data_IF_630670933816
#
_entry.id   IF_630670933816
#
_cell.length_a   1.000
_cell.length_b   1.000
_cell.length_c   1.000
_cell.angle_alpha   90.00
_cell.angle_beta   90.00
_cell.angle_gamma   90.00
#
_symmetry.space_group_name_H-M   'P 1'
#
loop_
_entity.id
_entity.type
_entity.pdbx_description
1 polymer ?
#
# COMPACT_ATOMS: atom_id res chain seq x y z
N UNK A 1 15.10 24.39 20.41
CA UNK A 1 13.81 23.35 20.75
C UNK A 1 14.44 23.19 19.41
N UNK A 2 14.04 21.63 19.04
CA UNK A 2 13.86 21.56 17.40
C UNK A 2 12.41 20.62 17.14
N UNK A 3 12.02 20.36 16.11
CA UNK A 3 10.97 19.67 16.12
C UNK A 3 10.98 18.49 14.64
N UNK A 4 10.97 17.34 14.56
CA UNK A 4 10.37 16.23 14.21
C UNK A 4 9.06 15.62 14.10
N UNK A 5 8.28 15.68 13.06
CA UNK A 5 7.09 15.95 12.66
C UNK A 5 6.92 14.86 11.30
N UNK A 6 5.88 13.96 11.20
CA UNK A 6 6.03 13.58 10.35
C UNK A 6 4.10 13.13 10.08
N UNK A 7 3.62 13.75 9.33
CA UNK A 7 1.99 13.43 8.83
C UNK A 7 1.85 12.82 7.56
N UNK A 8 1.04 11.57 7.41
CA UNK A 8 1.01 10.85 6.11
C UNK A 8 -0.47 10.69 6.29
N UNK A 9 -1.05 10.68 5.05
CA UNK A 9 -2.50 9.69 4.41
C UNK A 9 -2.13 8.94 3.21
N UNK A 10 -2.19 7.60 3.30
CA UNK A 10 -1.97 6.63 3.04
C UNK A 10 -2.70 5.36 2.70
N UNK A 11 -2.20 4.46 2.41
CA UNK A 11 -3.25 2.94 2.70
C UNK A 11 -1.71 2.15 2.52
N UNK A 12 -2.13 0.77 3.50
CA UNK A 12 -1.59 -0.24 3.83
C UNK A 12 -1.21 -0.82 2.65
N UNK A 13 0.33 -1.40 2.37
CA UNK A 13 0.88 -2.21 1.15
C UNK A 13 0.46 -3.56 1.55
N UNK A 14 0.62 -3.86 3.04
CA UNK A 14 0.54 -5.39 3.33
C UNK A 14 0.01 -5.06 5.14
N UNK A 15 -0.53 -6.56 5.64
CA UNK A 15 -1.47 -6.35 6.96
C UNK A 15 -0.51 -5.87 7.58
N UNK A 16 -0.44 -5.23 9.36
CA UNK A 16 0.55 -5.47 10.19
C UNK A 16 1.20 -6.68 10.92
N UNK A 17 1.95 -6.95 10.91
CA UNK A 17 3.04 -7.46 11.61
C UNK A 17 3.05 -6.91 12.91
N UNK A 18 2.34 -8.03 13.85
CA UNK A 18 2.31 -7.82 15.50
C UNK A 18 3.29 -8.64 15.81
N UNK A 19 4.04 -8.28 17.06
CA UNK A 19 4.81 -8.88 17.72
C UNK A 19 4.96 -8.50 18.91
N UNK A 20 5.53 -8.74 20.01
CA UNK A 20 6.08 -8.78 21.44
C UNK A 20 7.23 -8.57 21.58
N UNK A 21 7.93 -7.49 21.83
CA UNK A 21 9.26 -8.11 23.28
C UNK A 21 9.64 -9.16 24.11
N UNK A 22 10.68 -9.24 23.89
CA UNK A 22 10.74 -10.25 25.52
C UNK A 22 10.54 -9.28 26.48
N UNK A 23 10.20 -8.05 26.63
CA UNK A 23 9.72 -7.33 27.77
C UNK A 23 8.39 -7.18 27.81
N UNK A 24 7.19 -8.23 26.67
CA UNK A 24 6.36 -7.85 26.63
C UNK A 24 5.12 -6.63 26.00
N UNK A 25 5.92 -5.84 25.41
CA UNK A 25 6.05 -4.80 24.91
C UNK A 25 5.08 -5.05 23.21
N UNK A 26 4.14 -4.66 23.12
CA UNK A 26 3.41 -5.08 21.74
C UNK A 26 4.32 -3.77 20.56
N UNK A 27 4.52 -4.41 19.58
CA UNK A 27 5.36 -3.87 18.25
C UNK A 27 4.49 -4.18 17.02
N UNK A 28 3.86 -3.38 16.11
CA UNK A 28 3.64 -3.43 15.26
C UNK A 28 4.45 -3.06 13.47
N UNK A 29 4.60 -3.56 12.93
CA UNK A 29 5.09 -2.95 11.26
C UNK A 29 3.87 -3.39 10.45
N UNK A 30 4.32 -2.08 9.51
CA UNK A 30 3.86 -2.19 8.05
C UNK A 30 4.13 -1.16 7.34
N UNK A 31 4.25 -1.16 5.98
CA UNK A 31 4.16 -0.12 4.59
C UNK A 31 2.99 0.70 4.51
N UNK A 32 3.55 1.94 4.49
CA UNK A 32 2.16 3.11 3.71
C UNK A 32 2.89 3.10 2.71
N UNK A 33 1.80 3.06 1.79
CA UNK A 33 1.77 3.75 0.23
C UNK A 33 1.24 5.33 -0.02
N UNK A 34 2.07 6.03 -0.53
CA UNK A 34 1.51 7.25 -0.50
C UNK A 34 1.94 7.44 -2.28
N UNK A 35 0.97 8.22 -3.03
CA UNK A 35 1.17 8.47 -4.19
C UNK A 35 1.03 9.73 -4.92
N UNK A 36 1.62 10.22 -5.70
CA UNK A 36 1.48 11.27 -6.58
C UNK A 36 1.30 11.33 -7.91
N UNK A 37 0.80 11.83 -8.81
CA UNK A 37 0.16 11.65 -10.58
C UNK A 37 0.74 13.12 -10.68
N UNK A 38 1.94 13.37 -11.38
CA UNK A 38 2.40 14.32 -12.38
C UNK A 38 2.60 14.20 -13.73
N UNK A 39 2.77 15.33 -14.50
CA UNK A 39 2.75 15.27 -15.49
C UNK A 39 4.78 15.37 -16.17
N UNK A 40 5.27 14.46 -16.49
CA UNK A 40 6.65 14.70 -17.33
C UNK A 40 7.06 15.65 -18.17
N UNK A 41 7.75 16.06 -18.83
CA UNK A 41 8.16 16.43 -19.34
C UNK A 41 7.86 17.04 -21.44
N UNK A 42 7.35 15.70 -21.13
CA UNK A 42 6.88 15.12 -22.69
C UNK A 42 5.23 15.43 -22.39
N UNK A 43 4.73 15.15 -21.47
CA UNK A 43 3.22 15.82 -21.07
C UNK A 43 2.43 14.61 -20.74
N UNK A 44 3.43 13.16 -20.56
CA UNK A 44 2.72 11.74 -19.96
C UNK A 44 2.56 12.47 -18.63
N UNK A 45 1.19 11.43 -18.17
CA UNK A 45 0.60 11.32 -16.72
C UNK A 45 1.78 10.31 -16.27
N UNK A 46 2.11 10.36 -14.85
CA UNK A 46 2.93 9.81 -14.35
C UNK A 46 2.58 9.36 -12.89
N UNK A 47 2.77 8.47 -12.41
CA UNK A 47 2.19 8.20 -11.40
C UNK A 47 3.31 7.49 -10.29
N UNK A 48 3.99 7.93 -9.31
CA UNK A 48 4.96 7.81 -8.34
C UNK A 48 4.30 7.98 -7.16
N UNK A 49 5.03 6.31 -6.37
CA UNK A 49 4.76 6.37 -5.25
C UNK A 49 5.67 5.57 -4.46
N UNK A 50 5.50 6.47 -3.37
CA UNK A 50 6.58 6.09 -1.88
C UNK A 50 6.10 5.55 -0.93
N UNK A 51 6.86 4.62 -0.51
CA UNK A 51 6.69 3.78 0.62
C UNK A 51 7.59 3.58 1.97
N UNK A 52 6.55 4.14 2.83
CA UNK A 52 6.66 4.42 4.11
C UNK A 52 7.01 3.43 5.03
N UNK A 53 7.94 2.55 6.23
CA UNK A 53 8.28 2.21 6.92
C UNK A 53 7.68 2.50 8.26
N UNK A 54 6.48 1.93 8.59
CA UNK A 54 5.78 2.44 9.31
C UNK A 54 6.15 1.36 11.22
N UNK A 55 6.63 2.45 11.95
CA UNK A 55 6.73 1.30 13.63
C UNK A 55 5.92 1.75 14.23
N UNK A 56 4.91 1.15 15.15
CA UNK A 56 3.85 1.32 16.34
C UNK A 56 4.49 0.63 17.25
N UNK A 57 3.89 1.26 18.75
CA UNK A 57 4.18 0.26 20.32
C UNK A 57 3.22 0.18 21.12
N UNK A 58 3.35 -0.64 21.64
CA UNK A 58 2.22 -0.69 22.81
C UNK A 58 0.72 -0.75 22.22
N UNK A 59 -0.20 0.08 22.94
CA UNK A 59 -1.73 -0.03 22.42
C UNK A 59 -2.15 -0.01 21.49
N UNK A 60 -1.44 1.09 20.66
CA UNK A 60 -1.64 1.30 19.30
C UNK A 60 -1.35 0.33 18.35
N UNK A 61 0.15 -0.29 18.64
CA UNK A 61 0.80 -1.86 18.03
C UNK A 61 -0.77 -2.99 17.81
N UNK A 62 -1.58 -2.89 19.13
CA UNK A 62 -2.21 -4.04 19.34
C UNK A 62 -4.14 -3.51 18.71
N UNK A 63 -4.30 -2.08 18.31
CA UNK A 63 -5.20 -1.58 17.44
C UNK A 63 -4.88 -1.96 16.26
N UNK A 64 -3.51 -1.38 15.66
CA UNK A 64 -2.98 -1.89 14.48
C UNK A 64 -3.38 -3.32 14.13
N UNK A 65 -2.47 -4.24 14.64
CA UNK A 65 -2.87 -5.48 14.12
C UNK A 65 -4.05 -5.93 14.21
N UNK A 66 -5.26 -5.43 15.40
CA UNK A 66 -6.44 -5.85 15.12
C UNK A 66 -7.90 -5.43 14.39
N UNK A 67 -6.89 -4.11 13.80
CA UNK A 67 -8.26 -3.68 12.86
C UNK A 67 -8.00 -3.08 11.65
N UNK A 68 -6.56 -3.01 10.89
CA UNK A 68 -6.08 -2.66 9.95
C UNK A 68 -6.16 -3.93 8.80
N UNK A 69 -5.77 -4.06 8.28
CA UNK A 69 -5.59 -4.68 6.65
C UNK A 69 -4.90 -3.94 5.71
N UNK A 70 -4.29 -5.04 5.15
CA UNK A 70 -3.54 -5.06 3.49
C UNK A 70 -4.80 -4.01 2.39
N UNK A 71 -4.26 -2.56 1.90
CA UNK A 71 -5.42 -1.72 1.24
C UNK A 71 -6.31 -0.38 1.91
N UNK A 72 -5.94 -1.25 3.32
CA UNK A 72 -7.12 0.48 4.30
C UNK A 72 -6.11 1.56 4.28
N UNK A 73 -6.95 2.47 4.08
CA UNK A 73 -6.71 4.11 4.29
C UNK A 73 -6.12 4.37 5.67
N UNK A 74 -5.31 4.69 5.69
CA UNK A 74 -5.05 5.70 7.39
C UNK A 74 -4.48 6.87 7.40
N UNK A 75 -4.96 8.11 8.39
CA UNK A 75 -4.18 9.12 8.60
C UNK A 75 -3.04 8.98 9.58
N UNK A 76 -2.28 9.06 9.95
CA UNK A 76 -1.16 9.32 10.68
C UNK A 76 -0.19 10.00 10.85
N UNK A 77 -0.26 10.67 12.42
CA UNK A 77 1.43 11.17 12.99
C UNK A 77 2.46 10.39 13.58
N UNK A 78 3.32 11.00 13.72
CA UNK A 78 4.87 10.23 13.84
C UNK A 78 5.93 11.10 13.31
N UNK A 79 7.42 10.64 14.04
CA UNK A 79 8.61 11.43 13.93
C UNK A 79 9.26 10.05 12.97
N UNK A 80 10.43 11.16 12.19
CA UNK A 80 11.29 10.30 11.32
C UNK A 80 12.59 9.72 12.25
N UNK A 81 12.87 8.05 12.47
CA UNK A 81 13.99 7.43 13.27
C UNK A 81 14.63 6.93 12.48
N UNK A 82 16.27 7.30 12.16
CA UNK A 82 16.66 6.29 11.45
C UNK A 82 17.94 5.41 12.76
N UNK A 83 17.70 4.14 11.75
CA UNK A 83 18.58 3.33 12.96
C UNK A 83 19.61 2.60 12.22
N UNK A 84 20.60 2.61 12.80
CA UNK A 84 21.55 2.02 11.90
C UNK A 84 22.09 0.11 12.10
N UNK A 85 22.54 -0.47 11.29
CA UNK A 85 22.73 -2.10 11.46
C UNK A 85 23.79 -2.50 10.76
N UNK A 86 24.61 -3.33 11.17
CA UNK A 86 25.83 -3.92 10.29
C UNK A 86 24.94 -5.34 9.61
N UNK A 87 25.38 -5.16 8.32
CA UNK A 87 24.93 -6.73 7.44
C UNK A 87 25.67 -7.44 7.57
N UNK A 88 26.02 -7.88 6.56
CA UNK A 88 26.53 -9.81 7.15
C UNK A 88 27.53 -10.05 6.24
N UNK A 89 28.29 -8.49 5.87
CA UNK A 89 29.42 -8.27 5.14
C UNK A 89 30.10 -6.95 6.27
N UNK A 90 29.63 -6.68 6.98
CA UNK A 90 29.96 -5.77 8.28
C UNK A 90 29.92 -4.19 7.86
N UNK A 91 29.12 -4.08 6.37
CA UNK A 91 28.84 -2.78 6.39
C UNK A 91 27.66 -2.35 7.30
N UNK A 92 27.80 -1.17 7.62
CA UNK A 92 26.76 -0.01 7.87
C UNK A 92 25.47 0.42 6.94
N UNK A 93 24.66 0.03 7.46
CA UNK A 93 23.36 0.20 6.86
C UNK A 93 22.40 0.83 7.90
N UNK A 94 21.74 1.98 7.04
CA UNK A 94 21.08 3.00 7.60
C UNK A 94 19.52 2.36 7.25
N UNK A 95 18.67 2.60 8.09
CA UNK A 95 17.09 2.40 7.86
C UNK A 95 16.70 3.87 8.50
N UNK A 96 15.63 4.50 7.85
CA UNK A 96 14.76 5.49 7.97
C UNK A 96 13.34 5.21 7.81
N UNK A 97 12.65 4.98 9.59
CA UNK A 97 11.81 4.87 10.02
C UNK A 97 10.72 5.78 10.20
N UNK A 98 9.07 5.48 10.26
CA UNK A 98 8.17 6.53 11.27
C UNK A 98 7.72 5.97 12.30
N UNK A 99 8.03 6.85 13.27
CA UNK A 99 7.49 6.00 14.69
C UNK A 99 6.22 6.63 15.17
N UNK A 100 5.16 5.89 15.05
CA UNK A 100 3.84 6.12 14.64
C UNK A 100 3.27 6.89 16.24
N UNK A 101 3.14 7.73 16.70
CA UNK A 101 2.08 8.10 17.72
C UNK A 101 0.58 8.25 18.03
N UNK A 102 -0.20 8.58 16.66
CA UNK A 102 -1.08 8.90 16.39
C UNK A 102 -1.77 8.22 15.05
N UNK A 103 -2.82 7.85 15.16
CA UNK A 103 -3.56 7.19 13.71
C UNK A 103 -5.09 7.59 13.68
N UNK A 104 -5.46 7.75 12.55
CA UNK A 104 -6.89 7.62 12.12
C UNK A 104 -7.19 6.74 10.82
N UNK A 105 -8.42 5.96 11.34
CA UNK A 105 -8.71 5.24 10.21
C UNK A 105 -9.89 5.88 8.95
N UNK A 106 -9.41 5.88 7.74
CA UNK A 106 -10.00 6.60 7.21
C UNK A 106 -10.41 5.70 5.94
N UNK A 107 -12.25 5.72 6.09
CA UNK A 107 -13.05 4.47 5.39
C UNK A 107 -14.13 4.59 6.16
N UNK A 108 -15.40 4.00 5.32
CA UNK A 108 -16.89 4.41 4.99
C UNK A 108 -17.09 2.74 6.37
N UNK A 109 -18.05 3.07 6.55
CA UNK A 109 -18.56 1.83 7.46
C UNK A 109 -18.80 0.74 7.52
N UNK A 110 -18.24 0.25 5.96
CA UNK A 110 -18.98 -1.14 5.33
C UNK A 110 -18.35 -2.32 5.27
N UNK A 111 -17.82 -2.41 6.47
CA UNK A 111 -17.59 -3.52 6.83
C UNK A 111 -18.44 -4.61 7.63
N UNK A 112 -19.39 -3.52 7.43
CA UNK A 112 -20.54 -4.73 8.31
C UNK A 112 -21.40 -5.87 7.30
N UNK A 113 -21.33 -5.61 6.36
CA UNK A 113 -21.94 -6.42 5.28
C UNK A 113 -21.46 -7.85 4.03
N UNK A 114 -20.60 -8.28 5.03
CA UNK A 114 -20.50 -9.73 4.62
C UNK A 114 -20.89 -10.72 5.49
N UNK A 115 -21.53 -10.87 6.03
CA UNK A 115 -21.94 -12.10 6.84
C UNK A 115 -23.39 -12.41 7.80
N UNK A 116 -23.70 -13.61 7.49
CA UNK A 116 -24.74 -14.14 7.87
C UNK A 116 -25.92 -13.97 7.42
N UNK A 117 -26.97 -14.71 6.58
CA UNK A 117 -28.52 -14.72 6.24
C UNK A 117 -29.64 -14.85 7.34
N UNK A 118 -30.80 -14.51 7.13
CA UNK A 118 -31.92 -15.44 7.94
C UNK A 118 -33.07 -14.43 7.22
N UNK A 119 -34.00 -14.62 6.27
CA UNK A 119 -35.36 -14.82 6.00
C UNK A 119 -35.98 -14.07 6.95
N UNK A 120 -36.84 -13.02 6.62
CA UNK A 120 -38.20 -13.15 7.17
C UNK A 120 -39.15 -11.89 6.64
N UNK A 121 -40.20 -13.04 5.82
CA UNK A 121 -41.21 -12.20 4.68
C UNK A 121 -42.34 -11.69 6.20
N UNK A 122 -43.07 -10.57 5.86
CA UNK A 122 -44.19 -9.64 6.22
C UNK A 122 -44.69 -8.24 6.25
N UNK A 123 -45.61 -8.09 5.32
CA UNK A 123 -46.31 -7.13 5.43
C UNK A 123 -45.99 -5.84 5.11
N UNK A 124 -45.95 -5.30 3.51
CA UNK A 124 -47.40 -4.92 2.98
C UNK A 124 -48.01 -3.63 3.20
N UNK A 125 -47.91 -2.54 2.62
CA UNK A 125 -48.99 -1.79 2.16
C UNK A 125 -48.66 -0.43 1.14
N UNK A 126 -49.32 -0.78 -0.09
CA UNK A 126 -49.62 0.18 -1.38
C UNK A 126 -49.10 1.73 -1.79
N UNK A 127 -48.49 1.86 -2.54
CA UNK A 127 -49.39 2.35 -3.98
C UNK A 127 -49.86 3.79 -4.27
N UNK A 128 -48.52 4.50 -5.18
CA UNK A 128 -48.89 4.89 -6.64
C UNK A 128 -48.46 5.16 -7.64
N UNK A 129 -49.73 5.07 -9.01
CA UNK A 129 -49.14 4.48 -10.28
C UNK A 129 -48.75 5.50 -11.11
N UNK A 130 -48.45 5.10 -12.73
CA UNK A 130 -47.90 5.49 -13.95
C UNK A 130 -45.90 6.02 -14.13
N UNK A 131 -46.07 5.47 -15.29
CA UNK A 131 -46.49 4.71 -16.09
C UNK A 131 -45.38 4.94 -17.34
N UNK A 132 -44.98 3.93 -18.38
CA UNK A 132 -43.85 4.15 -19.49
C UNK A 132 -43.41 2.29 -19.88
N UNK A 133 -44.12 2.22 -20.54
CA UNK A 133 -43.72 0.98 -21.05
C UNK A 133 -42.63 1.33 -22.16
N UNK A 134 -41.72 0.08 -22.46
CA UNK A 134 -41.04 -0.56 -23.59
C UNK A 134 -40.49 -2.14 -23.31
N UNK A 135 -40.34 -2.88 -24.05
CA UNK A 135 -40.45 -4.14 -24.54
C UNK A 135 -39.48 -4.35 -25.51
N UNK A 136 -38.54 -4.58 -25.21
CA UNK A 136 -37.54 -5.90 -26.18
C UNK A 136 -37.07 -6.91 -25.19
N UNK A 137 -36.95 -7.98 -25.41
CA UNK A 137 -37.07 -9.41 -26.17
C UNK A 137 -35.57 -9.46 -26.12
N UNK A 138 -35.13 -10.90 -26.15
CA UNK A 138 -34.38 -11.96 -25.82
C UNK A 138 -33.02 -11.42 -26.94
N UNK A 139 -31.92 -12.00 -26.18
CA UNK A 139 -31.11 -13.26 -26.81
C UNK A 139 -29.76 -13.76 -25.88
N UNK A 140 -30.00 -14.84 -24.85
CA UNK A 140 -28.21 -15.00 -24.48
C UNK A 140 -27.69 -15.85 -25.32
N UNK A 141 -26.26 -15.03 -26.15
CA UNK A 141 -25.48 -16.22 -26.68
C UNK A 141 -24.51 -16.61 -25.56
N UNK A 142 -24.13 -17.92 -26.25
CA UNK A 142 -23.27 -19.04 -25.51
C UNK A 142 -22.00 -19.20 -25.21
N UNK A 143 -21.42 -19.84 -23.92
CA UNK A 143 -20.37 -20.04 -23.90
C UNK A 143 -19.46 -20.60 -24.81
N UNK A 144 -18.33 -20.10 -25.27
CA UNK A 144 -16.89 -21.15 -25.30
C UNK A 144 -15.91 -20.85 -25.15
N UNK A 145 -15.05 -22.18 -24.69
CA UNK A 145 -13.73 -21.93 -24.54
C UNK A 145 -12.96 -21.91 -25.26
N UNK A 146 -12.43 -21.36 -25.55
CA UNK A 146 -11.00 -20.81 -26.84
C UNK A 146 -9.86 -21.56 -25.98
N UNK A 147 -9.46 -22.59 -26.82
CA UNK A 147 -8.12 -23.49 -26.25
C UNK A 147 -7.16 -22.96 -26.08
N UNK A 148 -5.90 -23.49 -24.80
CA UNK A 148 -4.45 -23.33 -24.79
C UNK A 148 -3.60 -23.56 -26.25
N UNK A 149 -2.93 -22.97 -26.37
CA UNK A 149 -1.48 -23.14 -26.83
C UNK A 149 -0.68 -22.66 -26.35
N UNK A 150 0.88 -23.41 -26.59
CA UNK A 150 1.70 -22.81 -25.81
C UNK A 150 2.87 -22.73 -27.36
N UNK A 151 3.26 -21.32 -26.55
CA UNK A 151 4.54 -20.87 -27.41
C UNK A 151 5.44 -21.04 -26.88
N UNK A 152 6.67 -21.72 -27.54
CA UNK A 152 8.23 -22.55 -27.07
C UNK A 152 8.70 -21.36 -28.18
N UNK A 153 10.03 -21.28 -27.35
CA UNK A 153 11.25 -20.49 -27.99
C UNK A 153 11.37 -19.24 -28.14
N UNK A 154 12.35 -18.43 -27.79
CA UNK A 154 14.21 -19.07 -27.77
C UNK A 154 14.59 -17.76 -27.12
N UNK A 155 16.27 -17.73 -26.71
CA UNK A 155 17.09 -17.93 -27.17
C UNK A 155 18.20 -16.39 -26.97
N UNK A 156 18.61 -15.98 -26.25
CA UNK A 156 19.22 -14.30 -26.12
C UNK A 156 20.42 -14.32 -25.50
N UNK A 157 21.87 -14.68 -25.31
CA UNK A 157 22.71 -14.23 -24.55
C UNK A 157 23.47 -12.66 -25.30
N UNK A 158 23.62 -11.89 -24.06
CA UNK A 158 24.75 -11.12 -24.02
C UNK A 158 25.09 -10.68 -22.94
N UNK A 159 25.91 -10.92 -22.07
CA UNK A 159 27.55 -10.23 -22.84
C UNK A 159 27.75 -8.21 -22.59
N UNK A 160 28.33 -7.92 -21.42
CA UNK A 160 29.15 -6.73 -22.15
C UNK A 160 28.63 -5.33 -21.97
N UNK A 161 29.05 -4.78 -20.72
CA UNK A 161 28.91 -3.56 -20.37
C UNK A 161 30.06 -3.10 -19.46
N UNK A 162 30.94 -2.39 -20.16
CA UNK A 162 32.27 -1.73 -19.68
C UNK A 162 31.78 -0.92 -18.97
N UNK A 163 32.59 -0.50 -17.42
CA UNK A 163 32.67 0.67 -16.53
C UNK A 163 33.57 1.23 -17.27
N UNK A 164 33.18 2.57 -17.62
CA UNK A 164 33.89 3.92 -17.58
C UNK A 164 33.84 4.13 -16.18
N UNK A 165 35.41 4.43 -15.99
CA UNK A 165 35.86 4.97 -14.64
C UNK A 165 35.47 6.80 -14.59
N UNK A 166 35.24 7.31 -13.73
CA UNK A 166 34.85 8.72 -13.43
C UNK A 166 36.22 9.30 -13.47
N UNK A 167 36.86 9.90 -14.34
CA UNK A 167 38.34 10.80 -14.65
C UNK A 167 38.03 11.30 -12.93
N UNK A 168 39.11 11.56 -12.05
CA UNK A 168 39.29 11.88 -10.63
C UNK A 168 39.89 13.41 -11.12
N UNK A 169 39.20 14.68 -10.76
CA UNK A 169 39.50 15.74 -10.93
C UNK A 169 40.15 16.26 -9.42
N UNK A 170 41.77 16.26 -9.60
CA UNK A 170 41.92 17.01 -8.08
C UNK A 170 41.48 18.42 -7.39
N UNK A 171 40.73 18.82 -8.40
CA UNK A 171 40.50 20.48 -7.82
C UNK A 171 38.97 19.96 -7.59
N UNK A 172 38.32 18.98 -7.76
CA UNK A 172 37.13 19.02 -7.46
C UNK A 172 36.69 18.96 -5.50
N UNK A 173 36.89 19.84 -4.88
CA UNK A 173 36.29 20.05 -3.88
C UNK A 173 34.87 19.60 -3.59
N UNK A 174 34.83 17.81 -2.83
CA UNK A 174 34.02 17.53 -2.30
C UNK A 174 33.11 18.40 -1.39
N UNK A 175 31.88 18.64 -1.95
CA UNK A 175 30.53 19.34 -1.40
C UNK A 175 30.10 19.15 0.00
N UNK A 176 30.04 19.43 1.50
CA UNK A 176 29.98 18.98 2.32
C UNK A 176 28.46 19.15 2.63
#
# INVERSE_FOLDING_TARGET
>A
MSVNKVILVGNLGKDPELRYTPSGTAVATFSLATSETFKDREGNKQTKTEWHNIVVWRQLAEICGKYLHKGKQIYIEGKIQNRSYDDRDGNKRYISEVVMNEMQMLGSRDDNQQGGGGGYAGGQNQTYNQGGQNSNQNQPTQNQPAQNQPAQNSGGQQQGGSFEEPVFNPDDEIPF
#
